data_IF_650225024026
#
_entry.id   IF_650225024026
#
_cell.length_a   1.000
_cell.length_b   1.000
_cell.length_c   1.000
_cell.angle_alpha   90.00
_cell.angle_beta   90.00
_cell.angle_gamma   90.00
#
_symmetry.space_group_name_H-M   'P 1'
#
loop_
_entity.id
_entity.type
_entity.pdbx_description
1 polymer ?
#
# COMPACT_ATOMS: atom_id res chain seq x y z
N UNK A 1 -21.32 -13.30 18.12
CA UNK A 1 -20.82 -12.48 19.12
C UNK A 1 -20.52 -11.27 17.98
N UNK A 2 -20.86 -9.95 18.10
CA UNK A 2 -20.22 -9.06 17.77
C UNK A 2 -18.73 -8.56 17.73
N UNK A 3 -18.56 -8.48 17.24
CA UNK A 3 -16.83 -8.33 17.97
C UNK A 3 -17.13 -6.65 18.39
N UNK A 4 -16.81 -6.61 19.68
CA UNK A 4 -16.84 -5.10 19.97
C UNK A 4 -15.70 -4.74 20.11
N UNK A 5 -15.41 -3.25 19.47
CA UNK A 5 -14.69 -2.13 19.17
C UNK A 5 -13.98 -2.00 20.08
N UNK A 6 -12.30 -1.95 20.65
CA UNK A 6 -12.18 -1.28 21.64
C UNK A 6 -11.50 -0.08 21.18
N UNK A 7 -12.05 1.01 21.45
CA UNK A 7 -11.83 2.44 21.03
C UNK A 7 -10.22 2.54 21.78
N UNK A 8 -10.47 2.40 23.25
CA UNK A 8 -9.54 3.09 23.93
C UNK A 8 -8.00 1.48 23.41
N UNK A 9 -8.16 1.00 23.13
CA UNK A 9 -6.39 0.44 22.35
C UNK A 9 -6.51 1.30 20.60
N UNK A 10 -6.89 2.26 20.77
CA UNK A 10 -6.72 3.29 19.45
C UNK A 10 -5.17 3.90 19.79
N UNK A 11 -4.12 3.50 18.49
CA UNK A 11 -3.20 4.11 18.50
C UNK A 11 -3.19 5.88 18.72
N UNK A 12 -1.75 6.40 18.88
CA UNK A 12 -1.93 8.31 18.69
C UNK A 12 -2.69 8.67 17.37
N UNK A 13 -3.70 9.23 17.35
CA UNK A 13 -3.78 9.60 16.25
C UNK A 13 -2.87 10.19 14.88
N UNK A 14 -1.65 10.82 15.14
CA UNK A 14 -0.91 10.90 14.55
C UNK A 14 -0.54 10.25 13.64
N UNK A 15 -0.68 8.85 13.95
CA UNK A 15 -0.14 7.52 13.39
C UNK A 15 -1.12 7.02 12.26
N UNK A 16 -1.98 7.08 12.03
CA UNK A 16 -3.05 7.29 10.75
C UNK A 16 -3.26 8.48 10.03
N UNK A 17 -3.39 9.78 11.03
CA UNK A 17 -3.49 10.90 10.43
C UNK A 17 -1.96 11.01 9.32
N UNK A 18 -1.27 10.96 9.51
CA UNK A 18 -0.48 11.09 8.58
C UNK A 18 -0.71 10.50 7.38
N UNK A 19 -0.99 9.15 6.88
CA UNK A 19 -1.41 8.36 6.00
C UNK A 19 -2.27 9.40 5.13
N UNK A 20 -3.21 9.16 5.61
CA UNK A 20 -5.01 9.98 5.53
C UNK A 20 -4.99 11.30 4.60
N UNK A 21 -3.72 11.88 5.36
CA UNK A 21 -3.43 13.14 5.10
C UNK A 21 -2.80 13.00 3.63
N UNK A 22 -1.94 12.82 3.58
CA UNK A 22 -0.83 12.35 2.39
C UNK A 22 -1.75 11.93 1.10
N UNK A 23 -2.46 10.54 1.30
CA UNK A 23 -3.15 9.83 0.54
C UNK A 23 -4.19 11.14 -0.61
N UNK A 24 -4.78 11.98 0.16
CA UNK A 24 -5.65 13.42 -1.03
C UNK A 24 -4.34 13.57 -1.82
N UNK A 25 -2.88 14.44 -1.59
CA UNK A 25 -2.46 15.30 -2.11
C UNK A 25 -1.39 14.44 -3.29
N UNK A 26 -1.86 12.99 -3.00
CA UNK A 26 -1.19 12.40 -4.22
C UNK A 26 -2.11 12.26 -5.13
N UNK A 27 -3.46 12.44 -5.00
CA UNK A 27 -4.69 12.55 -5.58
C UNK A 27 -4.46 13.07 -6.28
N UNK A 28 -4.04 14.09 -5.90
CA UNK A 28 -4.19 16.16 -6.56
C UNK A 28 -2.93 16.17 -7.15
N UNK A 29 -1.88 15.45 -7.02
CA UNK A 29 -0.74 15.47 -8.18
C UNK A 29 -1.05 14.43 -8.90
N UNK A 30 -1.66 13.14 -8.86
CA UNK A 30 -2.38 12.35 -10.12
C UNK A 30 -3.00 13.23 -11.18
N UNK A 31 -3.98 13.97 -10.21
CA UNK A 31 -4.99 15.43 -11.36
C UNK A 31 -4.42 15.72 -11.99
N UNK A 32 -3.23 16.37 -11.30
CA UNK A 32 -2.22 17.45 -12.43
C UNK A 32 -1.43 16.82 -13.20
N UNK A 33 -0.91 15.55 -12.86
CA UNK A 33 -0.65 14.44 -14.11
C UNK A 33 -1.46 14.48 -15.06
N UNK A 34 -2.75 13.74 -15.07
CA UNK A 34 -3.52 13.68 -15.62
C UNK A 34 -3.46 15.02 -17.18
N UNK A 35 -3.63 16.29 -15.95
CA UNK A 35 -3.90 17.58 -17.20
C UNK A 35 -2.73 17.94 -18.00
N UNK A 36 -0.93 17.45 -17.26
CA UNK A 36 0.16 17.47 -18.09
C UNK A 36 0.14 16.86 -19.14
N UNK A 37 -0.44 15.69 -18.97
CA UNK A 37 0.29 14.26 -20.10
C UNK A 37 -0.94 14.21 -20.89
N UNK A 38 -1.95 14.79 -21.25
CA UNK A 38 -3.18 14.86 -21.83
C UNK A 38 -3.98 13.62 -22.03
N UNK A 39 -4.47 13.71 -23.69
CA UNK A 39 -4.91 12.33 -24.51
C UNK A 39 -3.96 11.15 -24.33
N UNK A 40 -2.91 11.19 -24.67
CA UNK A 40 -1.71 10.26 -25.03
C UNK A 40 -1.56 9.83 -23.95
N UNK A 41 -1.86 9.80 -22.84
CA UNK A 41 -1.66 8.59 -21.35
C UNK A 41 -2.61 7.72 -21.45
N UNK A 42 -3.87 7.90 -22.60
CA UNK A 42 -4.60 6.28 -22.52
C UNK A 42 -4.69 6.05 -23.96
N UNK A 43 -3.81 6.22 -24.80
CA UNK A 43 -3.53 5.85 -26.25
C UNK A 43 -2.10 4.91 -26.24
N UNK A 44 -1.24 4.79 -25.09
CA UNK A 44 -0.49 3.83 -25.28
C UNK A 44 -0.44 3.09 -23.79
N UNK A 45 -1.15 1.75 -24.20
CA UNK A 45 -1.17 1.08 -22.58
C UNK A 45 0.07 0.61 -22.38
N UNK A 46 0.46 0.46 -20.79
CA UNK A 46 1.99 0.48 -20.83
C UNK A 46 2.36 1.37 -20.79
N UNK A 47 2.76 2.03 -21.44
CA UNK A 47 4.09 3.41 -21.56
C UNK A 47 4.24 3.93 -20.10
N UNK A 48 5.81 4.51 -19.94
CA UNK A 48 5.96 4.72 -18.92
C UNK A 48 5.22 5.95 -18.37
N UNK A 49 4.63 7.04 -18.97
CA UNK A 49 3.37 7.64 -18.07
C UNK A 49 2.58 7.03 -17.67
N UNK A 50 1.98 6.04 -18.20
CA UNK A 50 0.70 5.25 -17.57
C UNK A 50 1.12 4.49 -16.73
N UNK A 51 2.31 3.71 -16.46
CA UNK A 51 2.84 3.28 -15.29
C UNK A 51 2.71 4.27 -14.24
N UNK A 52 3.57 5.67 -14.92
CA UNK A 52 3.99 7.11 -13.34
C UNK A 52 2.14 7.01 -12.89
N UNK A 53 1.02 7.41 -13.55
CA UNK A 53 -0.05 8.03 -13.45
C UNK A 53 -0.61 6.45 -12.57
N UNK A 54 -0.38 4.95 -13.02
CA UNK A 54 -1.04 4.29 -12.06
C UNK A 54 -0.43 3.80 -10.61
N UNK A 55 0.88 4.03 -10.59
CA UNK A 55 1.42 4.08 -9.27
C UNK A 55 1.19 5.26 -7.92
N UNK A 56 0.84 6.84 -8.72
CA UNK A 56 0.56 7.84 -8.11
C UNK A 56 -0.48 7.19 -7.43
N UNK A 57 -1.98 6.73 -8.34
CA UNK A 57 -2.70 6.07 -7.70
C UNK A 57 -2.49 4.78 -6.71
N UNK A 58 -1.73 4.24 -7.21
CA UNK A 58 -2.10 2.61 -5.90
C UNK A 58 -0.96 3.01 -5.08
N UNK A 59 0.47 3.50 -5.36
CA UNK A 59 1.63 3.75 -3.98
C UNK A 59 0.83 5.37 -3.25
N UNK A 60 0.74 5.99 -3.70
CA UNK A 60 0.48 7.40 -3.88
C UNK A 60 -0.43 7.74 -2.81
N UNK A 61 -1.76 7.13 -3.22
CA UNK A 61 -3.34 6.95 -2.59
C UNK A 61 -3.69 5.70 -1.88
N UNK A 62 -4.01 4.80 -2.72
CA UNK A 62 -4.52 3.75 -1.72
C UNK A 62 -3.57 3.13 -0.67
N UNK A 63 -2.00 2.75 -1.06
CA UNK A 63 -1.31 2.03 -0.25
C UNK A 63 -1.44 3.20 1.23
N UNK A 64 -0.94 4.40 0.93
CA UNK A 64 -0.94 5.40 1.79
C UNK A 64 -2.08 5.34 3.19
N UNK A 65 -3.76 5.35 2.27
CA UNK A 65 -4.39 5.62 2.88
C UNK A 65 -4.74 3.73 3.43
N UNK A 66 -4.82 2.83 3.00
CA UNK A 66 -4.60 1.34 3.40
C UNK A 66 -3.79 1.46 4.59
N UNK A 67 -3.03 2.09 4.34
CA UNK A 67 -1.58 1.42 5.47
C UNK A 67 -1.85 2.22 7.07
N UNK A 68 -2.01 3.59 6.85
CA UNK A 68 -2.79 4.24 7.84
C UNK A 68 -4.39 3.65 8.46
N UNK A 69 -4.91 2.93 7.45
CA UNK A 69 -6.10 2.78 8.24
C UNK A 69 -5.70 1.22 8.92
N UNK A 70 -4.73 0.63 8.30
CA UNK A 70 -4.67 -0.78 8.66
C UNK A 70 -3.97 -0.81 10.17
N UNK A 71 -3.20 0.36 10.27
CA UNK A 71 -2.19 0.57 11.89
C UNK A 71 -3.46 1.39 12.33
N UNK A 72 -4.45 1.63 12.18
CA UNK A 72 -5.68 2.03 13.11
C UNK A 72 -6.76 0.92 13.65
N UNK A 73 -7.21 0.57 12.35
CA UNK A 73 -8.29 -0.56 12.37
C UNK A 73 -7.34 -2.29 13.47
N UNK A 74 -6.72 -2.33 12.96
CA UNK A 74 -5.59 -3.98 13.88
C UNK A 74 -5.68 -3.82 15.26
N UNK A 75 -5.20 -2.39 16.32
CA UNK A 75 -5.51 -2.79 17.76
C UNK A 75 -6.99 -2.85 17.68
N UNK A 76 -7.66 -2.10 17.44
CA UNK A 76 -9.28 -1.81 17.68
C UNK A 76 -10.20 -2.91 17.55
N UNK A 77 -10.00 -3.76 16.32
CA UNK A 77 -10.86 -4.52 15.85
C UNK A 77 -10.28 -6.21 16.09
N UNK A 78 -9.21 -6.46 16.67
CA UNK A 78 -8.56 -7.30 17.12
C UNK A 78 -7.53 -7.28 17.86
N UNK A 79 -7.02 -6.32 18.64
CA UNK A 79 -5.64 -6.51 19.65
C UNK A 79 -4.85 -6.43 19.38
N UNK A 80 -4.45 -5.94 18.06
CA UNK A 80 -3.31 -6.00 17.41
C UNK A 80 -2.12 -4.80 17.34
N UNK A 81 -1.82 -5.00 18.66
CA UNK A 81 -1.33 -3.89 18.80
C UNK A 81 0.39 -3.92 18.72
N UNK A 82 0.37 -2.90 17.25
CA UNK A 82 2.07 -2.83 16.68
C UNK A 82 3.11 -2.53 17.43
N UNK A 83 4.05 -2.85 17.39
CA UNK A 83 4.96 -2.41 18.36
C UNK A 83 5.36 -1.00 17.65
N UNK A 84 6.23 0.43 18.59
CA UNK A 84 5.71 1.52 18.76
C UNK A 84 5.37 1.99 17.55
N UNK A 85 4.44 2.33 17.47
CA UNK A 85 3.24 2.63 16.05
C UNK A 85 3.61 4.28 15.37
N UNK A 86 4.18 4.84 16.61
CA UNK A 86 4.68 6.51 15.84
C UNK A 86 6.33 5.74 15.50
N UNK A 87 6.82 5.41 15.61
CA UNK A 87 8.04 4.95 14.47
C UNK A 87 7.86 4.34 13.34
N UNK A 88 6.39 3.24 13.60
CA UNK A 88 6.39 2.48 12.94
C UNK A 88 6.56 3.32 11.18
N UNK A 89 4.82 4.17 11.78
CA UNK A 89 4.57 5.04 11.16
C UNK A 89 5.63 6.00 10.08
N UNK A 90 6.02 6.71 11.09
CA UNK A 90 7.21 7.71 10.53
C UNK A 90 8.05 6.96 9.46
N UNK A 91 8.60 5.78 9.79
CA UNK A 91 9.53 5.17 9.12
C UNK A 91 8.73 4.63 7.78
N UNK A 92 8.02 4.21 7.66
CA UNK A 92 6.99 3.53 6.66
C UNK A 92 6.45 4.94 5.80
N UNK A 93 5.81 5.87 6.32
CA UNK A 93 5.06 7.16 5.55
C UNK A 93 6.29 7.84 4.76
N UNK A 94 7.86 7.99 5.83
CA UNK A 94 8.65 9.06 4.90
C UNK A 94 8.98 8.08 3.77
N UNK A 95 9.37 7.06 3.68
CA UNK A 95 9.68 5.70 3.00
C UNK A 95 8.69 5.69 1.27
N UNK A 96 7.36 5.51 2.06
CA UNK A 96 6.53 4.99 0.87
C UNK A 96 6.42 6.60 0.14
N UNK A 97 6.55 7.74 0.75
CA UNK A 97 6.17 9.08 -0.16
C UNK A 97 7.12 9.01 -0.41
N UNK A 98 8.56 9.07 -0.27
CA UNK A 98 9.67 9.36 -0.91
C UNK A 98 9.93 8.35 -2.00
N UNK A 99 9.60 6.93 -1.88
CA UNK A 99 9.36 6.01 -3.06
C UNK A 99 8.75 6.11 -4.02
N UNK A 100 7.37 6.24 -3.66
CA UNK A 100 6.46 6.54 -4.47
C UNK A 100 6.69 7.74 -5.36
N UNK A 101 7.01 9.15 -5.23
CA UNK A 101 7.68 9.91 -6.00
C UNK A 101 8.55 10.08 -6.28
N UNK A 102 9.78 9.56 -6.36
CA UNK A 102 11.06 8.78 -6.57
C UNK A 102 10.37 7.78 -8.00
N UNK A 103 9.77 6.94 -7.63
CA UNK A 103 9.36 6.12 -8.81
C UNK A 103 8.50 6.44 -9.62
N UNK A 104 7.61 7.78 -9.61
CA UNK A 104 6.66 8.24 -10.21
C UNK A 104 7.27 8.89 -11.23
N UNK A 105 8.26 10.05 -10.46
CA UNK A 105 9.33 11.06 -11.27
C UNK A 105 9.95 10.33 -12.48
N UNK A 106 10.46 9.26 -11.69
CA UNK A 106 11.57 8.47 -12.92
C UNK A 106 10.69 8.29 -13.51
N UNK A 107 9.22 7.55 -13.81
CA UNK A 107 9.21 6.80 -14.67
C UNK A 107 8.60 8.26 -15.62
N UNK A 108 7.56 9.00 -15.14
CA UNK A 108 7.22 10.02 -16.14
C UNK A 108 8.46 11.26 -16.67
N UNK A 109 9.98 11.18 -16.34
CA UNK A 109 10.79 11.63 -16.97
C UNK A 109 12.04 10.19 -17.68
N UNK A 110 11.48 9.41 -17.62
CA UNK A 110 12.07 8.23 -18.26
C UNK A 110 13.49 8.25 -17.66
N UNK A 111 13.66 8.71 -16.89
CA UNK A 111 15.25 8.65 -16.36
C UNK A 111 14.87 7.13 -14.86
N UNK A 112 15.70 6.31 -15.61
CA UNK A 112 15.89 4.90 -15.31
C UNK A 112 16.95 4.99 -13.73
N UNK A 113 17.41 6.31 -13.89
CA UNK A 113 18.69 6.45 -12.20
C UNK A 113 17.75 6.59 -11.32
N UNK A 114 16.23 7.42 -11.51
CA UNK A 114 15.34 7.60 -9.88
C UNK A 114 14.94 6.27 -9.85
N UNK A 115 14.66 5.37 -10.65
CA UNK A 115 13.92 3.65 -10.26
C UNK A 115 15.03 2.72 -9.37
N UNK A 116 16.37 3.28 -9.57
CA UNK A 116 17.72 2.65 -9.01
C UNK A 116 17.72 2.71 -7.45
N UNK A 117 16.88 4.56 -7.07
CA UNK A 117 16.82 4.67 -5.31
C UNK A 117 15.50 4.53 -5.40
N UNK A 118 14.01 4.54 -5.94
CA UNK A 118 13.37 4.23 -5.81
C UNK A 118 12.83 3.07 -4.87
N UNK A 119 13.31 1.91 -5.70
CA UNK A 119 13.55 0.53 -5.67
C UNK A 119 13.75 0.35 -4.08
N UNK A 120 14.83 0.26 -3.91
CA UNK A 120 15.61 0.05 -2.64
C UNK A 120 14.78 0.68 -1.39
N UNK A 121 14.01 1.76 -1.08
CA UNK A 121 13.74 2.39 -0.60
C UNK A 121 12.17 1.78 -0.40
N UNK A 122 11.24 1.89 -1.48
CA UNK A 122 9.74 1.40 -1.69
C UNK A 122 10.20 -0.31 -0.75
N UNK A 123 11.10 -1.10 -1.11
CA UNK A 123 11.15 -2.29 -0.83
C UNK A 123 11.15 -2.41 1.00
N UNK A 124 12.54 -1.58 1.69
CA UNK A 124 13.04 -1.55 2.77
C UNK A 124 11.73 -1.01 3.43
N UNK A 125 10.95 0.00 2.87
CA UNK A 125 10.06 0.38 4.05
C UNK A 125 8.74 -0.68 3.35
N UNK A 126 8.29 -1.06 3.02
CA UNK A 126 7.75 -2.04 2.57
C UNK A 126 7.88 -2.93 3.40
N UNK A 127 8.80 -3.84 3.19
CA UNK A 127 9.44 -5.11 3.72
C UNK A 127 9.30 -4.45 5.51
N UNK A 128 9.98 -3.72 5.71
CA UNK A 128 9.63 -3.21 7.56
C UNK A 128 8.17 -3.20 7.99
N UNK A 129 7.57 -2.68 7.63
CA UNK A 129 6.06 -2.30 7.67
C UNK A 129 5.19 -3.64 7.68
N UNK A 130 5.29 -4.36 6.34
CA UNK A 130 4.57 -6.02 6.71
C UNK A 130 5.10 -6.33 7.67
N UNK A 131 6.73 -7.07 8.36
CA UNK A 131 7.36 -7.57 8.80
C UNK A 131 6.12 -7.07 10.54
N UNK A 132 6.43 -6.13 10.79
CA UNK A 132 5.90 -5.07 11.85
C UNK A 132 4.89 -5.30 11.75
N UNK A 133 3.67 -4.94 10.90
CA UNK A 133 2.17 -5.25 11.23
C UNK A 133 2.31 -7.27 11.42
N UNK A 134 2.24 -7.63 10.26
CA UNK A 134 2.22 -8.92 10.37
C UNK A 134 2.50 -9.74 11.41
N UNK A 135 3.62 -9.28 12.54
CA UNK A 135 4.38 -10.02 13.32
C UNK A 135 2.91 -9.31 14.38
N UNK A 136 2.65 -7.97 14.71
CA UNK A 136 1.82 -7.96 15.67
C UNK A 136 -0.08 -8.52 15.41
N UNK A 137 -0.32 -8.94 13.94
CA UNK A 137 -1.23 -10.14 13.75
C UNK A 137 -1.28 -11.28 14.02
N UNK A 138 -0.28 -11.99 13.80
CA UNK A 138 0.14 -12.98 14.20
C UNK A 138 0.22 -13.55 15.68
N UNK A 139 0.35 -12.24 16.91
CA UNK A 139 0.61 -12.43 18.12
C UNK A 139 -0.39 -12.66 18.49
N UNK A 140 -1.46 -11.52 18.32
CA UNK A 140 -2.63 -11.41 18.97
C UNK A 140 -3.60 -12.64 18.88
N UNK A 141 -4.41 -13.12 19.48
CA UNK A 141 -5.20 -14.08 20.38
C UNK A 141 -6.70 -13.98 19.81
N UNK A 142 -7.23 -13.68 19.32
CA UNK A 142 -8.03 -12.64 17.49
C UNK A 142 -8.26 -13.95 17.26
N UNK A 143 -9.36 -14.43 16.65
CA UNK A 143 -10.28 -15.11 15.61
C UNK A 143 -10.76 -14.89 15.37
N UNK A 144 -11.50 -15.31 14.01
CA UNK A 144 -12.75 -15.06 12.71
C UNK A 144 -11.95 -14.88 11.61
N UNK A 145 -13.05 -14.40 10.78
CA UNK A 145 -13.06 -13.84 8.89
C UNK A 145 -12.23 -12.34 9.12
N UNK A 146 -12.05 -11.62 10.09
CA UNK A 146 -11.36 -10.56 9.84
C UNK A 146 -10.07 -10.65 10.18
N UNK A 147 -9.74 -11.19 11.35
CA UNK A 147 -8.09 -11.43 11.62
C UNK A 147 -7.45 -12.21 10.48
N UNK A 148 -7.89 -13.39 9.77
CA UNK A 148 -7.66 -13.91 8.88
C UNK A 148 -7.31 -13.69 7.82
N UNK A 149 -8.16 -12.84 7.00
CA UNK A 149 -8.38 -11.57 6.50
C UNK A 149 -7.03 -10.61 6.27
N UNK A 150 -6.65 -9.63 7.61
CA UNK A 150 -5.92 -8.89 7.76
C UNK A 150 -4.25 -9.61 7.58
N UNK A 151 -4.64 -10.86 8.17
CA UNK A 151 -2.86 -11.57 7.98
C UNK A 151 -2.69 -11.92 6.58
N UNK A 152 -3.64 -12.27 5.61
CA UNK A 152 -3.74 -13.18 4.11
C UNK A 152 -3.22 -12.13 3.35
N UNK A 153 -4.01 -10.42 4.00
CA UNK A 153 -3.71 -8.96 2.63
C UNK A 153 -2.40 -8.50 2.99
N UNK A 154 -1.99 -8.60 4.92
CA UNK A 154 -0.25 -7.97 4.68
C UNK A 154 0.32 -8.84 4.13
N UNK A 155 0.43 -10.80 4.00
CA UNK A 155 1.41 -11.39 3.26
C UNK A 155 1.41 -11.56 1.80
N UNK A 156 -0.39 -10.91 1.12
CA UNK A 156 -0.14 -10.74 -0.55
C UNK A 156 0.14 -9.21 -0.78
N UNK A 157 0.71 -8.10 0.34
CA UNK A 157 0.90 -7.46 0.32
C UNK A 157 2.63 -7.26 0.19
N UNK A 158 3.56 -8.27 0.66
CA UNK A 158 4.42 -8.83 0.65
C UNK A 158 4.84 -9.13 -0.45
N UNK A 159 4.19 -10.10 -1.39
CA UNK A 159 3.85 -10.89 -2.37
C UNK A 159 3.77 -9.73 -3.97
N UNK A 160 3.09 -9.09 -3.63
CA UNK A 160 3.05 -7.60 -4.50
C UNK A 160 4.31 -6.60 -4.67
N UNK A 161 5.11 -6.82 -3.36
CA UNK A 161 5.99 -5.81 -3.12
C UNK A 161 7.10 -6.59 -4.18
N UNK A 162 7.37 -7.72 -3.15
CA UNK A 162 8.83 -8.63 -4.46
C UNK A 162 8.64 -8.50 -5.89
N UNK A 163 6.82 -8.58 -6.26
CA UNK A 163 6.61 -9.05 -7.69
C UNK A 163 7.19 -7.38 -8.61
N UNK A 164 6.54 -6.56 -7.76
CA UNK A 164 6.83 -4.97 -8.44
C UNK A 164 8.76 -5.12 -8.05
N UNK A 165 9.14 -5.20 -7.34
CA UNK A 165 10.48 -4.71 -7.13
C UNK A 165 11.08 -5.84 -8.38
N UNK A 166 10.87 -6.83 -8.39
CA UNK A 166 11.45 -7.89 -9.73
C UNK A 166 11.16 -7.27 -11.10
N UNK A 167 9.86 -6.61 -11.52
CA UNK A 167 9.33 -5.48 -12.31
C UNK A 167 10.32 -4.36 -12.89
N UNK A 168 10.28 -3.83 -11.91
CA UNK A 168 11.63 -2.60 -11.81
C UNK A 168 12.53 -2.58 -11.65
N UNK A 169 13.44 -3.83 -11.53
CA UNK A 169 14.50 -3.94 -11.75
C UNK A 169 15.34 -5.15 -13.33
N UNK A 170 13.68 -5.20 -13.90
CA UNK A 170 14.36 -5.47 -15.03
C UNK A 170 14.46 -3.80 -15.73
N UNK A 171 13.91 -3.02 -15.32
CA UNK A 171 14.11 -1.72 -16.13
C UNK A 171 15.16 -1.09 -15.08
N UNK A 172 15.61 -1.28 -13.78
CA UNK A 172 16.34 -0.39 -13.61
C UNK A 172 17.62 -0.88 -14.04
N UNK A 173 17.78 -2.29 -13.51
CA UNK A 173 19.01 -2.83 -13.59
C UNK A 173 19.54 -3.86 -15.17
N UNK A 174 18.64 -4.01 -15.63
CA UNK A 174 18.22 -5.06 -16.69
C UNK A 174 18.52 -6.45 -16.75
N UNK A 175 17.90 -6.58 -15.49
CA UNK A 175 17.41 -8.16 -15.02
C UNK A 175 16.78 -8.48 -16.18
N UNK A 176 16.95 -10.22 -16.60
CA UNK A 176 16.89 -10.81 -17.81
C UNK A 176 15.00 -11.14 -17.37
N UNK A 177 14.46 -10.19 -16.98
CA UNK A 177 12.92 -10.93 -16.29
C UNK A 177 11.21 -10.70 -17.57
N UNK A 178 11.10 -11.49 -17.61
CA UNK A 178 9.57 -11.03 -18.42
C UNK A 178 9.05 -10.45 -18.03
N UNK A 179 9.00 -9.16 -18.13
CA UNK A 179 8.01 -8.02 -17.98
C UNK A 179 6.62 -8.25 -17.96
N UNK A 180 6.49 -8.09 -19.42
CA UNK A 180 5.27 -8.55 -19.89
C UNK A 180 4.31 -9.98 -19.13
N UNK A 181 5.09 -10.43 -18.47
CA UNK A 181 4.23 -12.03 -17.82
C UNK A 181 4.12 -11.46 -17.04
N UNK A 182 5.01 -10.91 -15.71
CA UNK A 182 4.84 -10.30 -14.79
C UNK A 182 4.22 -9.33 -13.99
N UNK A 183 4.15 -8.62 -14.95
CA UNK A 183 3.20 -6.99 -14.84
C UNK A 183 2.07 -7.31 -14.38
N UNK A 184 1.31 -8.19 -15.43
CA UNK A 184 -0.28 -8.53 -14.79
C UNK A 184 -0.03 -9.20 -13.72
N UNK A 185 0.80 -10.55 -13.10
CA UNK A 185 0.60 -11.34 -11.78
C UNK A 185 0.97 -10.01 -11.02
N UNK A 186 2.07 -9.40 -10.90
CA UNK A 186 1.63 -8.24 -9.88
C UNK A 186 0.66 -7.46 -9.86
N UNK A 187 0.06 -6.87 -10.60
CA UNK A 187 -1.54 -6.11 -10.82
C UNK A 187 -2.15 -7.15 -9.85
N UNK A 188 -2.13 -8.57 -9.66
CA UNK A 188 -3.39 -9.41 -9.67
C UNK A 188 -3.31 -9.34 -7.98
N UNK A 189 -1.90 -9.55 -8.04
CA UNK A 189 -1.64 -9.63 -6.25
C UNK A 189 -2.19 -8.46 -5.60
N UNK A 190 -1.53 -7.03 -6.51
CA UNK A 190 -1.58 -5.90 -5.40
C UNK A 190 -3.17 -5.71 -5.44
N UNK A 191 -4.31 -5.66 -6.62
CA UNK A 191 -5.73 -5.76 -6.09
C UNK A 191 -6.08 -6.79 -5.79
N UNK A 192 -6.61 -7.56 -6.17
CA UNK A 192 -6.99 -9.01 -5.56
C UNK A 192 -6.48 -9.44 -4.16
N UNK A 193 -5.35 -9.68 -4.15
CA UNK A 193 -4.33 -10.08 -2.91
C UNK A 193 -4.71 -9.52 -1.91
N UNK A 194 -3.52 -8.36 -2.11
CA UNK A 194 -3.67 -7.06 -0.82
C UNK A 194 -4.94 -5.87 -0.74
N UNK A 195 -5.41 -5.68 -1.98
CA UNK A 195 -6.71 -4.52 -2.06
C UNK A 195 -7.60 -4.97 -1.27
N UNK A 196 -8.28 -5.85 -2.15
CA UNK A 196 -9.81 -6.48 -2.51
C UNK A 196 -9.71 -7.40 -0.94
N UNK A 197 -8.43 -8.40 -0.72
CA UNK A 197 -9.07 -9.19 0.49
C UNK A 197 -8.57 -8.07 1.90
N UNK A 198 -8.04 -7.14 1.54
CA UNK A 198 -8.07 -5.98 2.90
C UNK A 198 -9.37 -5.73 3.09
N UNK A 199 -9.88 -4.89 1.96
CA UNK A 199 -11.42 -4.22 1.77
C UNK A 199 -12.31 -5.39 2.10
N UNK A 200 -12.33 -6.52 1.79
CA UNK A 200 -13.51 -7.78 2.55
C UNK A 200 -12.90 -7.79 4.05
N UNK A 201 -11.67 -8.33 4.50
CA UNK A 201 -11.60 -7.88 5.77
C UNK A 201 -12.28 -6.96 6.82
N UNK A 202 -11.79 -5.53 5.95
CA UNK A 202 -12.42 -4.46 6.69
C UNK A 202 -13.95 -4.37 7.32
N UNK A 203 -14.57 -4.52 5.83
CA UNK A 203 -16.29 -4.91 5.23
C UNK A 203 -16.73 -5.63 6.74
N UNK A 204 -16.35 -6.76 7.04
CA UNK A 204 -16.84 -7.10 8.43
C UNK A 204 -17.22 -6.86 9.84
N UNK A 205 -16.35 -5.82 9.99
CA UNK A 205 -16.40 -4.79 10.76
C UNK A 205 -17.41 -3.21 10.46
N UNK A 206 -16.94 -3.18 9.66
CA UNK A 206 -17.76 -1.78 8.94
C UNK A 206 -18.93 -1.92 8.50
N UNK A 207 -19.69 -2.78 8.22
CA UNK A 207 -20.95 -3.26 7.66
C UNK A 207 -21.91 -3.42 8.33
N UNK A 208 -21.74 -4.06 9.46
CA UNK A 208 -22.21 -3.82 10.86
C UNK A 208 -22.48 -3.14 11.92
N UNK A 209 -22.12 -1.96 11.48
CA UNK A 209 -22.27 -0.46 12.34
C UNK A 209 -23.21 0.00 11.54
N UNK A 210 -23.19 0.12 10.63
CA UNK A 210 -23.99 0.97 9.40
C UNK A 210 -25.43 0.09 9.25
N UNK A 211 -25.45 -0.91 9.99
CA UNK A 211 -26.56 -2.40 9.56
C UNK A 211 -27.53 -2.27 11.37
N UNK A 212 -26.96 -2.17 12.17
CA UNK A 212 -27.12 -1.91 13.60
C UNK A 212 -28.22 -0.58 13.83
N UNK A 213 -28.20 0.15 13.26
CA UNK A 213 -28.82 1.42 13.18
C UNK A 213 -30.52 1.16 12.70
#
# INVERSE_FOLDING_TARGET
MAAALSFEQAPPISVPLRFLLTAPLFGIVFGVFLLWQGPELVETRGGFPALAATHLVTLGFMLQAMCGALLQVSPVSTGANVWRPRLVAWVAHTGISAGALALTAGLAAERLGWLRLAVPVLVASMAFYAVVVLAALLRTSARGATIAALRLAVGALAVTVALGAAAAGAFAWSWPLPVAQLAPVHAAWAVFGWGLTLVAGVSYLVVPMFQLT
#
